data_IF_417898947665
#
_entry.id   IF_417898947665
#
_cell.length_a   1.000
_cell.length_b   1.000
_cell.length_c   1.000
_cell.angle_alpha   90.00
_cell.angle_beta   90.00
_cell.angle_gamma   90.00
#
_symmetry.space_group_name_H-M   'P 1'
#
loop_
_entity.id
_entity.type
_entity.pdbx_description
1 polymer ?
#
# COMPACT_ATOMS: atom_id res chain seq x y z
N UNK A 1 8.01 8.47 -21.08
CA UNK A 1 8.06 8.19 -19.80
C UNK A 1 8.26 8.88 -18.51
N UNK A 2 7.27 8.38 -17.84
CA UNK A 2 6.85 9.18 -16.45
C UNK A 2 8.61 9.59 -15.60
N UNK A 3 9.27 10.36 -15.64
CA UNK A 3 10.43 10.02 -14.62
C UNK A 3 10.32 9.09 -13.39
N UNK A 4 8.87 9.66 -12.46
CA UNK A 4 8.62 9.31 -11.47
C UNK A 4 8.77 7.89 -11.48
N UNK A 5 7.91 7.17 -12.43
CA UNK A 5 8.09 5.73 -12.52
C UNK A 5 9.13 4.91 -12.65
N UNK A 6 9.97 5.55 -12.75
CA UNK A 6 11.39 4.98 -12.87
C UNK A 6 11.99 4.84 -11.57
N UNK A 7 11.94 5.77 -10.57
CA UNK A 7 12.38 5.77 -9.37
C UNK A 7 11.70 5.35 -8.39
N UNK A 8 10.08 4.72 -8.41
CA UNK A 8 9.66 4.01 -7.68
C UNK A 8 9.39 2.76 -9.08
N UNK A 9 9.54 1.37 -8.43
CA UNK A 9 9.08 0.16 -9.30
C UNK A 9 7.82 -0.21 -9.43
N UNK A 10 7.07 1.19 -10.06
CA UNK A 10 5.54 1.07 -10.63
C UNK A 10 5.15 0.92 -11.84
N UNK A 11 4.02 0.60 -12.05
CA UNK A 11 3.54 0.61 -13.75
C UNK A 11 2.43 2.04 -14.25
N UNK A 12 2.03 2.23 -12.77
CA UNK A 12 1.01 3.71 -12.35
C UNK A 12 1.30 4.63 -11.83
N UNK A 13 1.17 5.31 -11.79
CA UNK A 13 1.71 6.78 -10.66
C UNK A 13 0.11 7.26 -10.09
N UNK A 14 -0.43 5.74 -9.47
CA UNK A 14 -1.51 5.96 -9.11
C UNK A 14 -1.39 5.21 -7.56
N UNK A 15 -1.70 6.50 -6.62
CA UNK A 15 -1.48 6.15 -4.90
C UNK A 15 -3.54 6.01 -4.69
N UNK A 16 -3.19 5.01 -4.03
CA UNK A 16 -4.80 4.45 -2.82
C UNK A 16 -4.56 5.05 -2.04
N UNK A 17 -5.37 5.96 -2.06
CA UNK A 17 -5.28 7.00 -0.63
C UNK A 17 -5.80 5.97 0.75
N UNK A 18 -4.92 6.28 1.83
CA UNK A 18 -5.11 5.83 3.16
C UNK A 18 -7.14 6.25 3.96
N UNK A 19 -7.55 5.12 3.70
CA UNK A 19 -8.80 5.40 4.05
C UNK A 19 -9.25 4.46 5.71
N UNK A 20 -9.39 4.70 6.68
CA UNK A 20 -9.71 4.42 8.03
C UNK A 20 -11.06 3.94 7.89
N UNK A 21 -11.30 2.48 8.46
CA UNK A 21 -12.27 1.85 8.52
C UNK A 21 -12.91 0.78 7.27
N UNK A 22 -12.30 1.28 6.00
CA UNK A 22 -12.30 0.25 4.56
C UNK A 22 -11.03 -0.36 4.49
N UNK A 23 -9.85 -0.47 4.95
CA UNK A 23 -8.58 -0.68 4.02
C UNK A 23 -7.67 -1.31 5.11
N UNK A 24 -6.91 -2.33 4.79
CA UNK A 24 -6.11 -3.52 5.52
C UNK A 24 -5.26 -3.40 4.29
N UNK A 25 -4.25 -4.37 4.51
CA UNK A 25 -3.39 -4.99 3.75
C UNK A 25 -4.14 -6.04 2.37
N UNK A 26 -4.74 -6.40 2.36
CA UNK A 26 -5.83 -7.00 1.02
C UNK A 26 -6.00 -5.79 0.03
N UNK A 27 -6.26 -5.15 0.46
CA UNK A 27 -6.71 -3.86 -0.68
C UNK A 27 -5.41 -3.07 -1.06
N UNK A 28 -4.53 -2.92 -0.48
CA UNK A 28 -3.36 -2.71 -0.46
C UNK A 28 -2.57 -2.88 -1.61
N UNK A 29 -2.44 -4.06 -1.26
CA UNK A 29 -1.71 -5.46 -2.18
C UNK A 29 -2.18 -5.56 -3.12
N UNK A 30 -3.49 -5.82 -3.72
CA UNK A 30 -4.31 -5.67 -4.54
C UNK A 30 -4.03 -4.58 -5.43
N UNK A 31 -3.88 -3.18 -4.86
CA UNK A 31 -3.33 -2.21 -5.76
C UNK A 31 -1.78 -2.00 -6.60
N UNK A 32 -0.96 -2.45 -5.26
CA UNK A 32 0.67 -3.15 -5.43
C UNK A 32 0.53 -4.04 -7.13
N UNK A 33 -0.14 -5.30 -6.50
CA UNK A 33 -0.41 -6.35 -8.05
C UNK A 33 -0.80 -5.68 -9.14
N UNK A 34 -1.79 -4.53 -8.88
CA UNK A 34 -1.71 -4.00 -10.29
C UNK A 34 -1.04 -3.03 -10.61
N UNK A 35 0.02 -2.74 -10.36
CA UNK A 35 1.23 -1.64 -10.66
C UNK A 35 1.02 -0.52 -10.28
N UNK A 36 0.43 0.13 -8.94
CA UNK A 36 0.04 0.95 -8.69
C UNK A 36 0.88 1.35 -7.03
N UNK A 37 0.66 2.09 -6.21
CA UNK A 37 1.07 2.43 -5.00
C UNK A 37 -0.18 1.74 -3.77
N UNK A 38 -0.47 1.20 -3.43
CA UNK A 38 -1.08 0.88 -2.16
C UNK A 38 -0.13 1.93 -0.88
N UNK A 39 -1.79 1.98 0.03
CA UNK A 39 -0.82 2.55 1.36
C UNK A 39 -1.96 1.80 2.51
N UNK A 40 -1.68 2.02 3.81
CA UNK A 40 -2.57 1.58 5.15
C UNK A 40 -3.18 2.89 5.53
N UNK A 41 -4.06 2.93 6.54
CA UNK A 41 -4.46 4.10 7.24
C UNK A 41 -3.74 3.75 8.88
N UNK A 42 -2.59 4.29 8.65
CA UNK A 42 -1.30 3.88 9.83
C UNK A 42 -2.08 4.36 10.77
N UNK A 43 -2.70 5.64 10.93
CA UNK A 43 -3.12 6.91 12.04
C UNK A 43 -4.42 6.22 13.11
N UNK A 44 -5.25 5.02 11.90
CA UNK A 44 -6.08 4.06 12.76
C UNK A 44 -5.64 3.16 13.64
N UNK A 45 -4.35 2.80 13.01
CA UNK A 45 -4.57 0.89 13.81
C UNK A 45 -3.09 1.37 14.90
N UNK A 46 -3.25 0.60 15.94
CA UNK A 46 -2.46 0.72 17.37
C UNK A 46 -1.27 -0.05 16.88
N UNK A 47 -0.03 0.08 17.32
CA UNK A 47 1.35 -0.56 17.48
C UNK A 47 1.44 -2.03 16.84
N UNK A 48 0.30 -3.09 17.65
CA UNK A 48 0.45 -4.55 17.17
C UNK A 48 -0.14 -4.80 15.79
N UNK A 49 -1.25 -3.86 15.61
CA UNK A 49 -2.27 -3.87 14.16
C UNK A 49 -1.48 -3.39 13.21
N UNK A 50 -0.83 -2.15 13.26
CA UNK A 50 0.50 -1.68 12.44
C UNK A 50 1.41 -2.65 12.07
N UNK A 51 1.94 -3.37 13.24
CA UNK A 51 3.10 -4.57 12.56
C UNK A 51 2.22 -5.37 12.00
N UNK A 52 1.70 -5.42 12.10
CA UNK A 52 0.82 -7.11 11.60
C UNK A 52 0.55 -6.78 10.33
N UNK A 53 0.11 -5.62 9.84
CA UNK A 53 -0.42 -5.20 8.41
C UNK A 53 1.01 -5.12 7.45
N UNK A 54 1.99 -4.29 8.39
CA UNK A 54 3.53 -4.02 7.74
C UNK A 54 3.78 -5.70 7.47
N UNK A 55 3.87 -6.29 8.55
CA UNK A 55 4.22 -8.06 7.84
C UNK A 55 3.43 -8.70 6.46
N UNK A 56 2.12 -8.10 6.30
CA UNK A 56 1.37 -8.87 5.61
C UNK A 56 2.02 -8.28 4.06
N UNK A 57 1.96 -6.46 4.43
CA UNK A 57 2.68 -6.14 3.20
C UNK A 57 3.85 -6.70 2.52
N UNK A 58 4.80 -6.42 3.76
CA UNK A 58 6.18 -7.19 3.35
C UNK A 58 6.42 -8.96 2.86
N UNK A 59 5.57 -9.50 2.65
CA UNK A 59 5.30 -10.86 2.26
C UNK A 59 4.43 -11.07 1.63
N UNK A 60 3.77 -9.82 0.47
CA UNK A 60 2.95 -9.74 -0.72
C UNK A 60 3.75 -8.85 -1.39
N UNK A 61 4.57 -8.10 -1.45
CA UNK A 61 5.32 -7.19 -2.16
C UNK A 61 6.79 -8.00 -2.31
#
# INVERSE_FOLDING_TARGET
MNPLCHRLPIDHLLLQAPMAGSQGSALALAVCAAGGIGALPAAMLGPDALTQELKALSQGT
#
